data_IF_401997679734
#
_entry.id   IF_401997679734
#
_cell.length_a   1.000
_cell.length_b   1.000
_cell.length_c   1.000
_cell.angle_alpha   90.00
_cell.angle_beta   90.00
_cell.angle_gamma   90.00
#
_symmetry.space_group_name_H-M   'P 1'
#
loop_
_entity.id
_entity.type
_entity.pdbx_description
1 polymer ?
#
# COMPACT_ATOMS: atom_id res chain seq x y z
N UNK A 1 13.39 24.30 -17.05
CA UNK A 1 12.21 23.15 -17.49
C UNK A 1 12.00 22.68 -16.38
N UNK A 2 10.99 22.13 -15.51
CA UNK A 2 10.69 21.36 -14.84
C UNK A 2 11.09 20.28 -15.15
N UNK A 3 11.54 19.19 -14.29
CA UNK A 3 11.13 17.42 -15.14
C UNK A 3 10.11 17.10 -14.85
N UNK A 4 9.17 16.38 -15.37
CA UNK A 4 8.24 15.53 -14.77
C UNK A 4 8.61 14.63 -13.64
N UNK A 5 8.00 14.30 -12.80
CA UNK A 5 8.19 13.60 -11.37
C UNK A 5 7.94 12.41 -11.82
N UNK A 6 9.30 11.25 -12.12
CA UNK A 6 9.28 9.79 -12.45
C UNK A 6 9.06 8.87 -11.29
N UNK A 7 7.54 8.70 -11.58
CA UNK A 7 6.56 7.70 -10.16
C UNK A 7 7.52 6.87 -9.79
N UNK A 8 8.63 6.18 -10.39
CA UNK A 8 9.28 5.31 -9.65
C UNK A 8 10.25 5.44 -8.54
N UNK A 9 10.86 6.86 -8.72
CA UNK A 9 11.40 7.45 -7.86
C UNK A 9 10.35 7.57 -6.79
N UNK A 10 9.23 7.37 -6.49
CA UNK A 10 8.42 7.75 -5.30
C UNK A 10 7.97 6.66 -4.16
N UNK A 11 8.26 7.63 -2.93
CA UNK A 11 7.16 6.65 -2.05
C UNK A 11 6.72 7.05 -1.01
N UNK A 12 5.57 5.99 -0.83
CA UNK A 12 4.06 6.50 -0.35
C UNK A 12 4.28 5.99 1.28
N UNK A 13 4.58 6.68 2.14
CA UNK A 13 4.33 5.98 3.63
C UNK A 13 2.95 6.61 3.91
N UNK A 14 2.56 5.46 4.79
CA UNK A 14 0.81 5.49 5.05
C UNK A 14 0.38 5.23 6.25
N UNK A 15 -0.20 6.07 7.42
CA UNK A 15 -0.50 5.49 9.24
C UNK A 15 -1.41 5.13 8.94
N UNK A 16 -2.24 3.52 9.80
CA UNK A 16 -3.71 3.46 9.85
C UNK A 16 -4.28 3.68 8.62
N UNK A 17 -5.19 4.32 8.87
CA UNK A 17 -6.26 4.93 7.49
C UNK A 17 -5.14 5.48 5.77
N UNK A 18 -4.39 5.49 6.45
CA UNK A 18 -3.75 6.03 5.59
C UNK A 18 -2.65 5.70 4.79
N UNK A 19 -2.46 4.15 5.18
CA UNK A 19 -1.87 3.42 4.81
C UNK A 19 -2.99 2.24 3.70
N UNK A 20 -4.07 2.47 3.85
CA UNK A 20 -5.25 2.39 2.93
C UNK A 20 -5.22 3.21 1.39
N UNK A 21 -5.13 4.34 2.08
CA UNK A 21 -5.19 5.46 1.25
C UNK A 21 -3.70 5.30 0.09
N UNK A 22 -2.77 5.16 0.86
CA UNK A 22 -1.67 4.95 0.00
C UNK A 22 -1.80 3.92 -1.02
N UNK A 23 -2.17 2.37 -0.85
CA UNK A 23 -2.53 1.37 -2.04
C UNK A 23 -3.73 1.95 -3.01
N UNK A 24 -4.79 2.71 -2.38
CA UNK A 24 -5.53 3.08 -3.38
C UNK A 24 -4.85 4.29 -4.46
N UNK A 25 -3.80 5.30 -3.64
CA UNK A 25 -3.11 5.84 -4.89
C UNK A 25 -2.13 4.89 -5.61
N UNK A 26 -1.73 3.96 -5.19
CA UNK A 26 -0.71 3.18 -6.07
C UNK A 26 -1.60 2.91 -7.54
N UNK A 27 -2.50 2.02 -7.13
CA UNK A 27 -3.28 1.49 -7.94
C UNK A 27 -3.71 2.87 -9.39
N UNK A 28 -4.03 4.10 -8.49
CA UNK A 28 -4.54 5.05 -9.30
C UNK A 28 -3.46 5.47 -10.15
N UNK A 29 -2.30 5.48 -9.72
CA UNK A 29 -0.96 6.19 -10.09
C UNK A 29 -0.88 4.78 -11.39
N UNK A 30 -1.11 3.69 -10.77
CA UNK A 30 -0.68 2.79 -12.00
C UNK A 30 -1.61 2.68 -13.36
N UNK A 31 -2.95 3.16 -13.07
CA UNK A 31 -3.87 3.12 -13.87
C UNK A 31 -3.77 4.55 -14.76
N UNK A 32 -3.34 5.32 -14.09
CA UNK A 32 -3.05 6.77 -15.18
C UNK A 32 -2.17 6.97 -16.09
N UNK A 33 -0.82 6.67 -15.36
CA UNK A 33 0.78 6.85 -15.59
C UNK A 33 1.04 5.07 -16.50
N UNK A 34 0.45 4.20 -16.50
CA UNK A 34 0.67 2.53 -16.74
C UNK A 34 1.67 2.54 -16.39
N UNK A 35 2.02 2.94 -14.89
CA UNK A 35 3.44 2.35 -14.44
C UNK A 35 3.45 2.63 -12.88
N UNK A 36 4.25 1.29 -12.27
CA UNK A 36 3.74 1.25 -10.38
C UNK A 36 4.64 2.61 -9.86
N UNK A 37 4.33 2.77 -8.66
CA UNK A 37 5.13 3.53 -8.11
C UNK A 37 6.36 2.76 -7.44
N UNK A 38 7.46 3.31 -7.44
CA UNK A 38 8.52 2.59 -6.80
C UNK A 38 8.44 1.89 -5.09
N UNK A 39 7.95 2.32 -3.94
CA UNK A 39 7.56 2.01 -2.70
C UNK A 39 6.55 2.39 -2.04
N UNK A 40 5.75 1.55 -1.44
CA UNK A 40 4.82 1.82 -0.86
C UNK A 40 5.09 1.41 0.83
N UNK A 41 4.73 2.08 1.77
CA UNK A 41 4.66 1.74 3.10
C UNK A 41 3.88 2.03 3.83
N UNK A 42 3.14 0.82 4.51
CA UNK A 42 1.65 0.68 5.24
C UNK A 42 2.32 0.75 6.89
N UNK A 43 2.16 1.61 7.63
CA UNK A 43 2.27 1.74 9.15
C UNK A 43 0.91 1.39 9.93
N UNK A 44 1.02 0.03 10.40
CA UNK A 44 0.04 -0.64 10.49
C UNK A 44 -1.61 -0.12 10.49
N UNK A 45 -1.41 -0.52 9.12
CA UNK A 45 -2.82 -0.37 8.07
C UNK A 45 -4.05 0.01 8.47
N UNK A 46 -5.10 0.37 8.39
CA UNK A 46 -6.59 0.44 9.36
C UNK A 46 -6.65 -0.90 8.74
N UNK A 47 -7.18 -1.67 9.36
CA UNK A 47 -8.20 -3.23 9.72
C UNK A 47 -9.67 -3.05 9.29
N UNK A 48 -10.54 -2.47 10.06
CA UNK A 48 -11.75 -2.07 9.89
C UNK A 48 -12.35 -1.98 8.47
N UNK A 49 -13.43 -2.40 7.59
CA UNK A 49 -13.57 -2.10 6.31
C UNK A 49 -13.08 -2.88 5.43
N UNK A 50 -11.93 -3.41 5.90
CA UNK A 50 -10.23 -3.77 5.00
C UNK A 50 -10.30 -5.44 5.24
N UNK A 51 -10.42 -5.90 6.10
CA UNK A 51 -9.87 -7.31 6.15
C UNK A 51 -10.64 -8.66 5.69
N UNK A 52 -11.72 -8.46 5.24
CA UNK A 52 -11.61 -9.34 4.06
C UNK A 52 -12.04 -8.41 2.72
N UNK A 53 -11.55 -7.33 2.17
CA UNK A 53 -11.79 -6.69 1.28
C UNK A 53 -10.36 -7.26 -0.06
N UNK A 54 -10.95 -7.29 -1.04
CA UNK A 54 -10.36 -8.23 -2.32
C UNK A 54 -9.22 -7.00 -2.70
N UNK A 55 -8.29 -7.63 -3.28
CA UNK A 55 -7.08 -6.56 -3.49
C UNK A 55 -6.89 -5.56 -3.94
N UNK A 56 -8.31 -5.02 -4.62
CA UNK A 56 -8.90 -3.84 -5.53
C UNK A 56 -9.50 -2.79 -4.61
N UNK A 57 -9.58 -3.26 -3.14
CA UNK A 57 -10.34 -2.35 -2.11
C UNK A 57 -9.17 -2.41 -0.74
N UNK A 58 -7.92 -2.47 -0.76
CA UNK A 58 -7.58 -2.71 0.06
C UNK A 58 -6.07 -2.46 -0.17
N UNK A 59 -4.55 -2.03 0.52
CA UNK A 59 -3.07 -1.75 0.56
C UNK A 59 -2.87 -3.49 -0.05
N UNK A 60 -2.55 -3.65 -1.40
CA UNK A 60 -1.86 -5.06 -1.38
C UNK A 60 -0.53 -4.68 -2.02
N UNK A 61 0.18 -5.79 -2.25
CA UNK A 61 1.05 -6.26 -2.98
C UNK A 61 1.44 -5.10 -4.47
N UNK A 62 0.54 -5.62 -5.37
CA UNK A 62 0.80 -5.10 -6.15
C UNK A 62 -0.03 -3.46 -6.53
N UNK A 63 0.08 -2.98 -6.03
CA UNK A 63 0.19 -1.59 -5.54
C UNK A 63 1.47 -0.88 -6.21
N UNK A 64 2.44 -1.06 -5.78
CA UNK A 64 3.68 -0.50 -6.45
C UNK A 64 4.52 -1.10 -6.41
N UNK A 65 5.77 -1.35 -6.93
CA UNK A 65 7.29 -2.32 -6.97
C UNK A 65 7.58 -3.02 -5.82
N UNK A 66 7.08 -2.40 -4.75
CA UNK A 66 8.02 -2.87 -3.47
C UNK A 66 6.99 -2.22 -2.30
N UNK A 67 5.94 -3.23 -1.38
CA UNK A 67 5.08 -2.87 -0.66
C UNK A 67 5.75 -3.72 0.90
N UNK A 68 5.83 -2.64 1.73
CA UNK A 68 6.46 -3.30 3.04
C UNK A 68 5.38 -2.63 4.33
N UNK A 69 4.91 -3.74 4.69
CA UNK A 69 3.93 -3.43 6.01
C UNK A 69 4.37 -3.77 7.80
N UNK A 70 4.06 -2.27 8.29
CA UNK A 70 4.52 -2.73 9.74
C UNK A 70 3.71 -3.13 10.30
N UNK A 71 3.43 -3.58 11.22
CA UNK A 71 2.19 -3.92 12.06
C UNK A 71 1.97 -3.76 13.69
N UNK A 72 2.11 -2.90 14.25
CA UNK A 72 1.80 -2.87 15.89
C UNK A 72 0.37 -2.39 16.66
N UNK A 73 -0.40 -2.79 15.83
CA UNK A 73 -1.75 -3.38 16.45
C UNK A 73 -2.98 -3.63 15.92
N UNK A 74 -2.82 -4.83 15.26
CA UNK A 74 -3.24 -5.91 14.83
C UNK A 74 -3.78 -6.90 15.66
N UNK A 75 -5.21 -6.88 15.99
CA UNK A 75 -6.69 -6.97 16.93
C UNK A 75 -6.09 -8.37 16.95
N UNK A 76 -6.08 -9.46 17.84
CA UNK A 76 -6.15 -10.63 18.12
C UNK A 76 -6.68 -11.49 17.29
N UNK A 77 -7.87 -11.35 16.10
CA UNK A 77 -8.24 -12.10 15.39
C UNK A 77 -7.77 -12.51 14.33
N UNK A 78 -6.33 -11.80 13.55
CA UNK A 78 -5.61 -12.39 12.51
C UNK A 78 -4.24 -12.65 12.42
N UNK A 79 -3.52 -13.37 12.91
CA UNK A 79 -2.41 -13.96 13.22
C UNK A 79 -1.98 -14.47 11.80
N UNK A 80 -3.20 -14.56 11.12
CA UNK A 80 -2.95 -15.64 9.56
C UNK A 80 -3.21 -14.69 8.37
N UNK A 81 -2.49 -14.06 7.95
CA UNK A 81 -2.21 -13.00 6.52
C UNK A 81 -0.56 -12.62 6.81
N UNK A 82 -0.14 -12.78 5.87
CA UNK A 82 1.66 -12.41 5.76
C UNK A 82 2.03 -11.04 6.63
N UNK A 83 2.57 -11.41 7.68
CA UNK A 83 3.73 -10.66 8.12
C UNK A 83 4.96 -10.15 7.33
N UNK A 84 4.84 -8.81 6.93
CA UNK A 84 5.36 -7.64 6.04
C UNK A 84 6.13 -8.70 5.16
N UNK A 85 5.60 -9.33 4.53
CA UNK A 85 6.96 -9.80 2.93
C UNK A 85 5.52 -10.52 2.17
N UNK A 86 4.90 -9.50 0.74
CA UNK A 86 3.92 -9.64 0.36
C UNK A 86 5.29 -10.24 -1.48
N UNK A 87 6.26 -10.83 -1.92
CA UNK A 87 6.61 -11.15 -3.11
C UNK A 87 5.70 -10.97 -4.00
#
# INVERSE_FOLDING_TARGET
KSKALDVRHVHIIGHSAGGQSAGFAGKEIKKTEKRSVGRITGLDPAGPGFYDATPDQRLDATDASFVDIIHTNMGCSRLEGNIGYST
#
